data_IF_598661735006
#
_entry.id   IF_598661735006
#
_cell.length_a   1.000
_cell.length_b   1.000
_cell.length_c   1.000
_cell.angle_alpha   90.00
_cell.angle_beta   90.00
_cell.angle_gamma   90.00
#
_symmetry.space_group_name_H-M   'P 1'
#
loop_
_entity.id
_entity.type
_entity.pdbx_description
1 polymer ?
#
# COMPACT_ATOMS: atom_id res chain seq x y z
N UNK A 1 -19.39 -48.02 -4.00
CA UNK A 1 -20.59 -47.31 -3.35
C UNK A 1 -20.64 -45.82 -3.60
N UNK A 2 -21.47 -45.45 -4.56
CA UNK A 2 -21.63 -43.89 -5.31
C UNK A 2 -21.11 -43.39 -4.24
N UNK A 3 -20.02 -41.75 -5.08
CA UNK A 3 -19.99 -40.74 -4.39
C UNK A 3 -21.17 -39.60 -4.57
N UNK A 4 -21.55 -39.74 -3.16
CA UNK A 4 -22.57 -38.89 -2.53
C UNK A 4 -21.77 -37.25 -2.36
N UNK A 5 -22.50 -36.17 -2.61
CA UNK A 5 -21.96 -34.58 -2.56
C UNK A 5 -21.08 -34.00 -3.23
N UNK A 6 -22.21 -33.45 -3.55
CA UNK A 6 -20.97 -32.73 -4.70
C UNK A 6 -20.69 -30.88 -4.00
N UNK A 7 -19.97 -31.10 -2.86
CA UNK A 7 -19.21 -30.35 -2.04
C UNK A 7 -17.95 -30.47 -2.33
N UNK A 8 -17.31 -31.30 -2.37
CA UNK A 8 -16.04 -31.77 -2.43
C UNK A 8 -15.18 -31.11 -3.95
N UNK A 9 -15.92 -30.88 -4.47
CA UNK A 9 -14.99 -30.90 -5.82
C UNK A 9 -14.36 -29.51 -6.67
N UNK A 10 -14.80 -28.72 -5.49
CA UNK A 10 -13.97 -27.24 -5.75
C UNK A 10 -12.96 -27.28 -4.52
N UNK A 11 -12.50 -27.78 -4.00
CA UNK A 11 -11.23 -27.83 -2.79
C UNK A 11 -10.36 -28.69 -3.76
N UNK A 12 -10.20 -29.36 -5.01
CA UNK A 12 -9.57 -30.80 -5.52
C UNK A 12 -8.99 -29.75 -6.76
N UNK A 13 -9.37 -28.79 -7.01
CA UNK A 13 -8.91 -27.90 -7.86
C UNK A 13 -7.70 -26.88 -8.12
N UNK A 14 -7.83 -26.53 -6.63
CA UNK A 14 -6.60 -25.63 -5.85
C UNK A 14 -5.61 -26.09 -5.45
N UNK A 15 -5.33 -27.13 -5.64
CA UNK A 15 -3.71 -28.31 -5.58
C UNK A 15 -2.96 -28.88 -6.23
N UNK A 16 -3.66 -28.64 -7.93
CA UNK A 16 -3.22 -28.72 -9.02
C UNK A 16 -2.89 -28.18 -10.27
N UNK A 17 -2.45 -26.97 -9.55
CA UNK A 17 -0.83 -26.21 -10.31
C UNK A 17 0.15 -26.12 -9.93
N UNK A 18 0.34 -27.46 -10.08
CA UNK A 18 2.22 -27.69 -10.19
C UNK A 18 2.62 -26.80 -10.80
N UNK A 19 3.88 -25.88 -10.39
CA UNK A 19 4.80 -25.39 -10.59
C UNK A 19 5.57 -25.92 -11.12
N UNK A 20 5.65 -26.13 -12.28
CA UNK A 20 6.54 -26.51 -14.12
C UNK A 20 6.79 -25.19 -14.18
N UNK A 21 8.06 -24.76 -14.16
CA UNK A 21 8.26 -23.86 -14.56
C UNK A 21 9.12 -24.25 -15.98
N UNK A 22 9.01 -23.69 -16.87
CA UNK A 22 10.28 -23.21 -17.98
C UNK A 22 10.36 -21.30 -17.60
N UNK A 23 11.25 -21.18 -17.60
CA UNK A 23 12.26 -19.80 -17.36
C UNK A 23 11.54 -19.31 -18.61
N UNK A 24 10.28 -18.14 -18.78
CA UNK A 24 10.84 -17.04 -19.54
C UNK A 24 9.61 -15.98 -19.53
N UNK A 25 9.85 -15.13 -17.89
CA UNK A 25 9.71 -13.81 -18.26
C UNK A 25 8.36 -12.78 -19.08
N UNK A 26 7.11 -13.41 -18.89
CA UNK A 26 6.31 -12.83 -19.19
C UNK A 26 5.05 -12.69 -17.90
N UNK A 27 4.72 -11.97 -16.63
CA UNK A 27 4.39 -11.93 -15.65
C UNK A 27 2.94 -11.37 -16.32
N UNK A 28 2.41 -12.00 -17.03
CA UNK A 28 0.69 -11.77 -17.38
C UNK A 28 -0.39 -10.93 -16.53
N UNK A 29 -0.08 -9.61 -16.81
CA UNK A 29 -0.83 -8.80 -15.93
C UNK A 29 -2.13 -8.51 -16.11
N UNK A 30 -3.16 -9.37 -16.75
CA UNK A 30 -4.57 -9.51 -16.90
C UNK A 30 -4.64 -10.63 -16.12
N UNK A 31 -3.79 -11.63 -15.65
CA UNK A 31 -3.91 -12.55 -14.51
C UNK A 31 -3.70 -11.99 -12.73
N UNK A 32 -3.12 -10.68 -13.10
CA UNK A 32 -3.00 -9.95 -11.82
C UNK A 32 -4.31 -8.85 -11.48
N UNK A 33 -4.51 -8.59 -12.48
CA UNK A 33 -5.68 -8.02 -12.68
C UNK A 33 -7.40 -8.73 -11.89
N UNK A 34 -7.46 -9.90 -12.46
CA UNK A 34 -8.79 -10.81 -12.51
C UNK A 34 -8.62 -11.11 -11.02
N UNK A 35 -7.49 -11.22 -10.46
CA UNK A 35 -6.75 -11.60 -8.76
C UNK A 35 -7.89 -10.78 -7.97
N UNK A 36 -7.51 -9.83 -8.19
CA UNK A 36 -7.76 -8.50 -7.05
C UNK A 36 -9.22 -8.02 -7.15
N UNK A 37 -10.26 -8.32 -8.07
CA UNK A 37 -11.42 -8.00 -8.03
C UNK A 37 -12.23 -9.25 -8.39
N UNK A 38 -11.64 -10.10 -8.33
CA UNK A 38 -12.65 -11.59 -7.98
C UNK A 38 -12.49 -12.34 -6.44
N UNK A 39 -11.95 -11.55 -5.51
CA UNK A 39 -12.44 -11.95 -3.81
C UNK A 39 -13.68 -11.23 -3.86
N UNK A 40 -13.42 -12.29 -2.34
CA UNK A 40 -14.57 -12.73 -1.64
C UNK A 40 -15.05 -10.96 -0.79
N UNK A 41 -16.14 -9.95 -1.70
CA UNK A 41 -16.59 -8.72 -0.85
C UNK A 41 -15.87 -7.56 -1.68
N UNK A 42 -15.42 -7.82 -2.87
CA UNK A 42 -14.95 -6.81 -4.07
C UNK A 42 -15.62 -6.04 -4.92
N UNK A 43 -17.14 -6.86 -4.54
CA UNK A 43 -18.12 -6.29 -5.05
C UNK A 43 -18.14 -6.89 -7.16
N UNK A 44 -19.03 -6.90 -7.96
CA UNK A 44 -19.14 -6.37 -9.10
C UNK A 44 -18.46 -5.11 -9.95
N UNK A 45 -17.61 -4.48 -10.33
CA UNK A 45 -17.59 -3.52 -11.35
C UNK A 45 -18.02 -3.83 -12.38
N UNK A 46 -19.06 -2.56 -12.61
CA UNK A 46 -19.47 -2.09 -14.09
C UNK A 46 -18.32 -2.61 -15.19
N UNK A 47 -18.71 -3.59 -16.15
CA UNK A 47 -17.97 -3.56 -17.34
C UNK A 47 -17.53 -2.77 -18.22
N UNK A 48 -18.75 -1.63 -18.26
CA UNK A 48 -18.64 0.02 -19.09
C UNK A 48 -17.79 0.56 -17.80
N UNK A 49 -17.65 1.03 -16.97
CA UNK A 49 -16.52 1.40 -16.18
C UNK A 49 -15.21 1.03 -16.35
N UNK A 50 -14.90 -0.27 -16.04
CA UNK A 50 -13.83 -0.97 -16.78
C UNK A 50 -12.99 -0.89 -17.61
N UNK A 51 -13.97 -0.54 -18.64
CA UNK A 51 -13.27 -0.46 -19.93
C UNK A 51 -12.92 1.09 -20.04
N UNK A 52 -13.74 1.24 -19.66
CA UNK A 52 -13.69 3.51 -19.46
C UNK A 52 -12.37 4.07 -19.02
N UNK A 53 -11.93 2.98 -18.00
CA UNK A 53 -10.72 3.69 -17.29
C UNK A 53 -9.67 2.45 -16.83
N UNK A 54 -8.65 1.97 -18.13
CA UNK A 54 -8.04 1.44 -18.10
C UNK A 54 -6.91 1.20 -17.33
N UNK A 55 -6.46 0.27 -16.58
CA UNK A 55 -5.71 0.46 -15.16
C UNK A 55 -4.43 -0.62 -15.09
N UNK A 56 -3.45 -0.40 -15.14
CA UNK A 56 -2.70 0.91 -14.60
C UNK A 56 -2.83 2.03 -15.25
N UNK A 57 -2.86 3.14 -15.42
CA UNK A 57 -2.64 4.06 -16.50
C UNK A 57 -1.43 4.32 -16.96
N UNK A 58 -1.10 4.44 -17.64
CA UNK A 58 0.12 4.88 -18.33
C UNK A 58 1.04 5.70 -17.97
N UNK A 59 0.24 6.76 -17.46
CA UNK A 59 1.34 8.14 -16.93
C UNK A 59 0.63 8.46 -15.58
N UNK A 60 1.22 8.86 -14.65
CA UNK A 60 0.84 9.88 -13.25
C UNK A 60 1.55 10.89 -13.64
N UNK A 61 0.33 11.59 -13.77
CA UNK A 61 0.40 13.42 -13.59
C UNK A 61 1.23 13.78 -12.58
N UNK A 62 1.72 14.76 -11.83
CA UNK A 62 2.93 14.90 -12.34
C UNK A 62 4.14 13.52 -12.81
N UNK A 63 4.93 13.40 -13.50
CA UNK A 63 5.85 12.46 -13.71
C UNK A 63 7.18 12.77 -14.18
N UNK A 64 8.01 12.50 -13.23
CA UNK A 64 9.35 12.38 -13.14
C UNK A 64 10.39 11.10 -13.51
N UNK A 65 11.78 11.97 -14.16
CA UNK A 65 12.92 11.18 -15.09
C UNK A 65 13.13 10.13 -13.29
N UNK A 66 14.21 9.34 -13.54
CA UNK A 66 14.87 8.79 -12.62
C UNK A 66 15.65 9.56 -12.08
N UNK A 67 16.45 10.55 -13.06
CA UNK A 67 17.04 11.58 -12.35
C UNK A 67 16.72 12.84 -11.28
N UNK A 68 15.64 12.90 -11.61
CA UNK A 68 14.41 13.54 -11.19
C UNK A 68 14.07 13.59 -9.68
N UNK A 69 13.76 11.98 -9.54
CA UNK A 69 13.75 11.31 -8.37
C UNK A 69 14.01 11.19 -7.39
N UNK A 70 15.76 11.29 -7.87
CA UNK A 70 16.89 11.58 -7.14
C UNK A 70 16.86 12.62 -6.12
N UNK A 71 16.49 13.94 -6.73
CA UNK A 71 15.95 15.18 -5.77
C UNK A 71 14.97 15.43 -5.08
N UNK A 72 14.34 14.35 -5.25
CA UNK A 72 13.02 14.72 -4.11
C UNK A 72 13.65 14.85 -2.31
N UNK A 73 13.33 15.38 -1.54
CA UNK A 73 13.47 15.37 -0.63
C UNK A 73 13.78 14.50 0.26
N UNK A 74 14.39 14.12 1.28
CA UNK A 74 14.34 12.82 2.07
C UNK A 74 14.47 13.27 3.62
N UNK A 75 13.77 11.97 4.41
CA UNK A 75 13.87 12.62 5.73
C UNK A 75 14.33 11.83 6.49
N UNK A 76 14.89 11.77 7.65
CA UNK A 76 15.94 11.61 8.84
C UNK A 76 14.98 10.01 9.34
N UNK A 77 15.14 9.54 10.23
CA UNK A 77 14.57 8.67 11.04
C UNK A 77 14.42 8.72 12.38
N UNK A 78 14.44 10.43 12.66
CA UNK A 78 14.88 10.66 14.20
C UNK A 78 13.41 10.96 15.12
N UNK A 79 12.15 11.36 14.27
CA UNK A 79 11.09 11.41 15.31
C UNK A 79 11.01 10.49 16.13
N UNK A 80 9.85 11.06 16.36
CA UNK A 80 9.04 10.25 17.81
C UNK A 80 7.62 9.32 16.90
N UNK A 81 7.30 8.19 17.91
CA UNK A 81 6.16 7.05 17.19
C UNK A 81 5.20 8.13 17.41
N UNK A 82 4.05 8.10 16.71
CA UNK A 82 2.84 8.87 16.48
C UNK A 82 2.01 7.88 17.30
N UNK A 83 1.60 7.34 18.62
CA UNK A 83 0.25 7.08 18.61
C UNK A 83 -0.95 7.65 18.99
N UNK A 84 -2.21 7.18 19.00
CA UNK A 84 -3.38 7.87 18.87
C UNK A 84 -3.58 7.25 20.58
N UNK A 85 -4.19 8.78 21.26
CA UNK A 85 -4.52 9.03 22.59
C UNK A 85 -5.54 7.43 22.99
N UNK A 86 -5.40 7.41 24.48
CA UNK A 86 -6.16 5.77 24.84
C UNK A 86 -7.42 6.95 25.54
N UNK A 87 -8.56 6.33 24.77
CA UNK A 87 -9.97 7.41 25.64
C UNK A 87 -10.00 6.83 27.08
N UNK A 88 -10.49 8.33 27.54
CA UNK A 88 -11.06 8.13 29.20
C UNK A 88 -12.75 7.54 29.58
N UNK A 89 -12.98 6.93 30.49
CA UNK A 89 -14.55 6.10 30.80
C UNK A 89 -14.63 6.61 31.80
N UNK A 90 -15.72 7.54 31.79
CA UNK A 90 -16.12 8.35 33.61
C UNK A 90 -16.98 6.88 33.81
N UNK A 91 -18.09 5.83 32.82
CA UNK A 91 -18.94 5.01 33.48
C UNK A 91 -18.18 3.81 33.57
N UNK A 92 -16.56 3.72 33.44
CA UNK A 92 -16.39 2.25 32.90
C UNK A 92 -14.79 2.41 33.52
N UNK A 93 -14.57 2.60 35.29
CA UNK A 93 -13.00 2.80 35.35
C UNK A 93 -12.44 1.46 35.51
N UNK A 94 -13.04 0.03 34.97
CA UNK A 94 -11.74 -1.23 34.80
C UNK A 94 -11.84 -1.70 33.48
N UNK A 95 -12.20 -0.40 32.81
CA UNK A 95 -11.74 -0.48 31.34
C UNK A 95 -10.35 -0.10 30.99
N UNK A 96 -9.58 -1.20 30.41
CA UNK A 96 -8.11 -1.16 30.46
C UNK A 96 -7.68 -0.73 28.97
N UNK A 97 -7.81 0.95 29.28
CA UNK A 97 -7.40 1.34 27.84
C UNK A 97 -5.69 1.15 27.65
N UNK A 98 -5.10 0.79 26.35
CA UNK A 98 -4.22 0.60 25.76
C UNK A 98 -3.60 1.92 25.28
N UNK A 99 -2.11 1.90 24.67
CA UNK A 99 -1.43 3.18 24.61
C UNK A 99 -1.71 3.40 23.43
N UNK A 100 -2.45 3.14 22.79
CA UNK A 100 -3.15 3.78 21.25
C UNK A 100 -2.55 2.71 20.52
N UNK A 101 -1.14 1.76 20.45
CA UNK A 101 -0.34 1.57 19.77
C UNK A 101 -0.47 -0.02 19.86
N UNK A 102 -1.27 -1.35 18.47
CA UNK A 102 -1.71 -1.90 18.68
C UNK A 102 -0.32 -2.82 18.76
N UNK A 103 0.85 -2.69 18.33
CA UNK A 103 1.85 -3.47 17.83
C UNK A 103 3.04 -3.25 18.52
N UNK A 104 3.41 -3.95 19.86
CA UNK A 104 4.82 -3.72 20.95
C UNK A 104 6.28 -3.79 19.91
N UNK A 105 6.24 -4.20 19.48
CA UNK A 105 7.55 -4.51 18.30
C UNK A 105 7.52 -3.45 17.68
N UNK A 106 6.85 -2.74 16.87
CA UNK A 106 6.91 -1.17 15.77
C UNK A 106 7.31 -0.28 16.96
N UNK A 107 8.60 -0.23 17.03
CA UNK A 107 9.46 0.61 17.42
C UNK A 107 10.18 1.36 16.65
N UNK A 108 10.00 1.40 15.52
CA UNK A 108 10.73 1.95 14.69
C UNK A 108 10.59 2.98 14.19
N UNK A 109 11.10 5.03 14.39
CA UNK A 109 11.51 6.32 14.52
C UNK A 109 10.66 6.92 13.66
N UNK A 110 10.28 7.76 13.52
CA UNK A 110 9.33 8.57 12.30
C UNK A 110 10.38 9.34 11.72
N UNK A 111 9.92 9.29 10.58
CA UNK A 111 10.86 10.18 9.72
C UNK A 111 10.11 11.68 9.51
N UNK A 112 11.27 12.57 10.12
CA UNK A 112 10.79 14.08 10.16
C UNK A 112 12.24 14.44 9.09
N UNK A 113 11.77 15.76 8.79
CA UNK A 113 13.00 16.72 8.11
C UNK A 113 14.27 16.86 8.95
N UNK A 114 15.05 17.14 7.44
CA UNK A 114 16.27 16.56 7.76
C UNK A 114 16.55 18.32 8.21
N UNK A 115 17.06 18.61 9.06
CA UNK A 115 17.98 20.25 10.05
C UNK A 115 18.53 20.86 8.64
N UNK A 116 17.94 21.94 8.66
CA UNK A 116 18.46 23.16 7.58
C UNK A 116 17.76 22.91 6.28
N UNK A 117 17.17 22.22 6.16
CA UNK A 117 16.57 21.97 4.34
C UNK A 117 15.43 22.65 4.55
N UNK A 118 14.86 22.94 3.43
CA UNK A 118 13.55 23.48 2.82
C UNK A 118 12.67 22.15 2.30
N UNK A 119 11.69 22.47 2.28
CA UNK A 119 10.55 21.27 2.52
C UNK A 119 9.35 22.18 1.41
N UNK A 120 8.91 21.54 0.47
CA UNK A 120 8.14 22.05 -0.29
C UNK A 120 6.47 21.94 0.69
N UNK A 121 5.44 22.33 0.44
CA UNK A 121 4.28 22.29 1.18
C UNK A 121 3.34 20.72 1.03
N UNK A 122 3.34 19.93 1.88
CA UNK A 122 2.83 18.66 1.64
C UNK A 122 2.07 18.23 1.17
N UNK A 123 0.85 19.91 1.20
CA UNK A 123 -0.29 19.66 0.82
C UNK A 123 -0.56 20.35 -0.58
N UNK A 124 0.48 20.29 -1.32
CA UNK A 124 0.44 21.10 -2.66
C UNK A 124 0.69 20.16 -3.70
N UNK A 125 -0.40 19.13 -4.31
CA UNK A 125 -0.37 18.30 -5.06
C UNK A 125 -0.40 19.03 -6.52
N UNK A 126 -0.16 20.18 -6.98
CA UNK A 126 -0.33 20.61 -8.44
C UNK A 126 0.79 21.55 -8.48
N UNK A 127 1.43 22.54 -7.73
CA UNK A 127 2.59 23.55 -7.67
C UNK A 127 3.62 23.43 -7.23
N UNK A 128 4.00 21.87 -6.47
CA UNK A 128 4.87 21.82 -5.44
C UNK A 128 6.43 22.11 -6.58
N UNK A 129 7.51 22.51 -6.07
CA UNK A 129 8.49 22.83 -6.91
C UNK A 129 9.43 21.21 -7.02
N UNK A 130 10.22 20.54 -7.75
CA UNK A 130 11.55 19.84 -7.81
C UNK A 130 12.21 20.24 -7.22
N UNK A 131 13.24 20.34 -6.00
CA UNK A 131 14.23 20.47 -5.91
C UNK A 131 15.45 20.55 -6.85
N UNK A 132 16.75 21.71 -6.98
CA UNK A 132 17.08 21.58 -8.14
C UNK A 132 18.89 20.80 -7.64
N UNK A 133 18.80 20.75 -6.26
CA UNK A 133 19.96 19.82 -5.50
C UNK A 133 19.10 19.10 -4.28
N UNK A 134 20.09 18.12 -3.84
CA UNK A 134 19.38 17.29 -3.01
C UNK A 134 20.46 18.02 -1.19
N UNK A 135 19.13 18.29 -0.69
CA UNK A 135 20.29 18.62 0.64
C UNK A 135 20.22 17.81 1.37
N UNK A 136 21.50 17.67 2.59
CA UNK A 136 21.98 16.53 3.05
C UNK A 136 21.82 17.18 4.45
N UNK A 137 21.61 18.28 4.77
CA UNK A 137 21.63 19.45 6.68
C UNK A 137 22.67 19.34 6.43
N UNK A 138 22.40 20.79 7.80
CA UNK A 138 24.57 20.66 8.33
C UNK A 138 24.13 20.62 9.90
#
# INVERSE_FOLDING_TARGET
MSCHSAAAAASCRICSSTLTAPSSRLRDLTAIYDYFFSQVGAGTLDPVQSASHTFPPPTISPSFSGTQISLLPTYTPTGTLKTLFGPTFTAAPTAVVGSGWNNPNDNDPAYVPISGCSYPNPWDAVTAPLPSTTCSGS
#
